data_IF_186549997373
#
_entry.id   IF_186549997373
#
_cell.length_a   1.000
_cell.length_b   1.000
_cell.length_c   1.000
_cell.angle_alpha   90.00
_cell.angle_beta   90.00
_cell.angle_gamma   90.00
#
_symmetry.space_group_name_H-M   'P 1'
#
loop_
_entity.id
_entity.type
_entity.pdbx_description
1 polymer ?
#
# COMPACT_ATOMS: atom_id res chain seq x y z
N UNK A 1 20.66 -6.65 17.03
CA UNK A 1 19.57 -5.70 17.11
C UNK A 1 19.02 -5.07 16.19
N UNK A 2 19.32 -4.13 14.86
CA UNK A 2 18.50 -4.34 13.75
C UNK A 2 17.68 -5.30 13.10
N UNK A 3 18.87 -6.76 13.05
CA UNK A 3 17.99 -7.61 12.28
C UNK A 3 17.18 -8.41 13.28
N UNK A 4 17.06 -8.24 14.60
CA UNK A 4 16.14 -9.18 15.13
C UNK A 4 14.68 -7.97 15.10
N UNK A 5 15.08 -6.66 14.82
CA UNK A 5 13.64 -5.69 14.77
C UNK A 5 13.39 -6.44 13.60
N UNK A 6 14.05 -6.69 12.94
CA UNK A 6 13.35 -6.81 11.21
C UNK A 6 12.72 -8.34 11.11
N UNK A 7 13.21 -9.00 11.91
CA UNK A 7 12.27 -10.60 12.42
C UNK A 7 10.57 -10.11 12.21
N UNK A 8 10.51 -8.98 13.03
CA UNK A 8 9.34 -8.84 13.70
C UNK A 8 8.24 -8.00 12.11
N UNK A 9 8.82 -7.89 11.30
CA UNK A 9 8.23 -7.61 10.18
C UNK A 9 7.73 -8.78 8.98
N UNK A 10 6.38 -9.69 9.97
CA UNK A 10 5.84 -10.66 9.21
C UNK A 10 4.51 -11.11 8.95
N UNK A 11 4.14 -11.13 8.48
CA UNK A 11 2.33 -10.64 7.91
C UNK A 11 2.03 -12.19 8.54
N UNK A 12 0.73 -11.98 8.74
CA UNK A 12 -0.22 -13.45 10.26
C UNK A 12 -0.04 -14.16 9.18
N UNK A 13 -0.19 -14.03 8.26
CA UNK A 13 -0.34 -15.34 6.61
C UNK A 13 0.53 -15.27 5.50
N UNK A 14 0.82 -16.09 4.64
CA UNK A 14 1.12 -15.55 3.03
C UNK A 14 -0.12 -15.30 2.26
N UNK A 15 0.22 -14.08 1.44
CA UNK A 15 -0.93 -13.50 0.52
C UNK A 15 -1.20 -14.62 -0.14
N UNK A 16 -2.66 -14.49 0.15
CA UNK A 16 -4.06 -15.22 -0.93
C UNK A 16 -4.29 -14.59 -1.98
N UNK A 17 -4.17 -15.33 -2.86
CA UNK A 17 -4.32 -14.40 -4.78
C UNK A 17 -6.15 -14.94 -4.29
N UNK A 18 -6.68 -13.85 -5.53
CA UNK A 18 -8.34 -14.19 -5.62
C UNK A 18 -8.01 -13.47 -6.93
N UNK A 19 -9.21 -14.63 -8.02
CA UNK A 19 -9.88 -14.04 -9.25
C UNK A 19 -10.48 -13.18 -9.60
N UNK A 20 -10.99 -12.65 -10.32
CA UNK A 20 -12.32 -11.57 -10.86
C UNK A 20 -12.35 -10.39 -9.22
N UNK A 21 -11.42 -9.84 -8.84
CA UNK A 21 -10.88 -8.48 -7.69
C UNK A 21 -12.75 -7.58 -7.78
N UNK A 22 -12.86 -7.10 -8.96
CA UNK A 22 -14.33 -6.26 -9.75
C UNK A 22 -14.10 -6.94 -11.07
N UNK A 23 -15.80 -6.84 -11.19
CA UNK A 23 -16.16 -7.13 -12.44
C UNK A 23 -16.12 -5.63 -13.78
N UNK A 24 -16.16 -6.56 -14.81
CA UNK A 24 -15.93 -5.40 -15.40
C UNK A 24 -16.31 -4.23 -15.61
N UNK A 25 -18.00 -4.04 -15.38
CA UNK A 25 -18.17 -2.59 -15.09
C UNK A 25 -18.17 -1.67 -13.43
N UNK A 26 -17.79 -2.67 -12.77
CA UNK A 26 -16.69 -2.21 -11.46
C UNK A 26 -15.56 -1.71 -11.72
N UNK A 27 -15.01 -2.40 -12.78
CA UNK A 27 -13.39 -1.48 -13.52
C UNK A 27 -13.68 -0.41 -13.98
N UNK A 28 -14.63 -0.69 -15.01
CA UNK A 28 -14.70 0.62 -15.85
C UNK A 28 -15.46 1.31 -15.65
N UNK A 29 -16.35 1.69 -14.33
CA UNK A 29 -16.51 2.74 -13.31
C UNK A 29 -15.18 2.95 -12.55
N UNK A 30 -14.41 2.76 -11.79
CA UNK A 30 -13.08 3.30 -11.25
C UNK A 30 -12.31 3.77 -12.32
N UNK A 31 -12.22 3.15 -13.39
CA UNK A 31 -11.24 3.90 -14.80
C UNK A 31 -11.72 4.93 -15.45
N UNK A 32 -12.83 4.93 -15.18
CA UNK A 32 -13.17 6.17 -15.85
C UNK A 32 -13.42 7.44 -14.73
N UNK A 33 -13.28 7.25 -13.30
CA UNK A 33 -13.07 8.22 -12.04
C UNK A 33 -11.40 8.62 -12.20
N UNK A 34 -10.87 7.61 -12.70
CA UNK A 34 -9.81 7.93 -12.47
C UNK A 34 -9.09 9.17 -13.87
N UNK A 35 -9.98 8.55 -15.14
CA UNK A 35 -9.69 9.45 -16.33
C UNK A 35 -10.71 10.62 -16.09
N UNK A 36 -11.48 10.52 -15.65
CA UNK A 36 -11.86 12.06 -15.67
C UNK A 36 -11.68 13.37 -14.72
N UNK A 37 -10.94 12.74 -13.22
CA UNK A 37 -10.69 13.71 -12.10
C UNK A 37 -9.33 13.74 -11.76
N UNK A 38 -8.35 13.32 -13.09
CA UNK A 38 -6.81 13.76 -13.57
C UNK A 38 -7.36 15.26 -13.27
N UNK A 39 -5.73 15.99 -12.75
CA UNK A 39 -4.13 14.98 -13.01
C UNK A 39 -4.38 14.79 -11.82
N UNK A 40 -3.21 13.12 -11.56
CA UNK A 40 -3.03 12.69 -10.02
C UNK A 40 -1.47 13.11 -9.82
N UNK A 41 -1.04 13.46 -8.31
CA UNK A 41 -0.38 13.66 -7.94
C UNK A 41 1.19 12.66 -8.12
N UNK A 42 2.67 12.50 -8.37
CA UNK A 42 3.52 11.65 -7.63
C UNK A 42 2.81 10.80 -6.51
N UNK A 43 2.95 9.87 -6.31
CA UNK A 43 2.81 9.38 -4.97
C UNK A 43 3.31 9.54 -3.85
N UNK A 44 4.85 10.16 -4.08
CA UNK A 44 5.79 11.00 -3.27
C UNK A 44 4.71 12.36 -2.33
N UNK A 45 4.66 13.17 -3.64
CA UNK A 45 3.84 13.93 -3.44
C UNK A 45 2.67 14.28 -2.41
N UNK A 46 1.77 13.00 -3.02
CA UNK A 46 0.48 12.93 -2.04
C UNK A 46 0.55 12.49 -0.67
N UNK A 47 1.63 11.92 -0.10
CA UNK A 47 2.33 11.42 1.15
C UNK A 47 3.20 12.38 2.13
N UNK A 48 3.69 13.06 1.22
CA UNK A 48 4.85 13.44 1.62
C UNK A 48 4.75 14.90 1.51
N UNK A 49 5.24 16.25 2.66
CA UNK A 49 5.28 17.35 2.15
C UNK A 49 6.60 18.15 1.88
N UNK A 50 7.79 16.95 2.80
CA UNK A 50 9.16 17.49 2.00
C UNK A 50 9.59 16.43 1.76
N UNK A 51 11.35 16.49 1.52
CA UNK A 51 12.51 15.50 1.00
C UNK A 51 12.57 14.62 2.72
N UNK A 52 12.53 15.79 3.59
CA UNK A 52 13.07 14.99 4.67
C UNK A 52 12.20 14.07 5.30
N UNK A 53 10.87 14.25 5.09
CA UNK A 53 9.75 13.77 5.77
C UNK A 53 9.65 12.11 4.70
N UNK A 54 10.32 11.72 3.60
CA UNK A 54 11.00 10.89 2.95
C UNK A 54 11.87 9.94 3.63
N UNK A 55 12.76 10.46 3.74
CA UNK A 55 14.22 10.29 4.50
C UNK A 55 13.70 9.76 5.60
N UNK A 56 13.39 10.36 6.84
CA UNK A 56 12.37 9.74 7.76
C UNK A 56 11.87 8.17 7.87
N UNK A 57 11.19 8.12 6.38
CA UNK A 57 10.83 7.18 6.20
C UNK A 57 11.40 5.74 6.01
N UNK A 58 12.89 6.20 5.31
CA UNK A 58 13.87 4.92 4.79
C UNK A 58 15.08 5.22 5.68
N UNK A 59 14.38 5.41 7.08
CA UNK A 59 15.67 5.61 7.95
C UNK A 59 17.50 6.21 7.33
N UNK A 60 17.08 6.47 6.69
CA UNK A 60 18.26 7.64 6.50
C UNK A 60 19.11 8.39 7.44
N UNK A 61 20.48 8.98 6.95
CA UNK A 61 21.26 9.61 7.68
C UNK A 61 21.25 11.19 6.43
N UNK A 62 21.02 11.99 6.68
CA UNK A 62 21.40 12.95 5.95
C UNK A 62 22.98 13.28 5.91
N UNK A 63 23.88 13.67 5.36
CA UNK A 63 25.27 13.86 5.23
C UNK A 63 25.23 15.05 5.47
N UNK A 64 25.85 15.76 6.55
CA UNK A 64 26.33 17.35 6.59
C UNK A 64 26.61 18.31 5.84
N UNK A 65 25.75 19.31 5.37
CA UNK A 65 25.80 20.18 4.40
C UNK A 65 24.87 19.32 3.24
N UNK A 66 24.35 18.72 3.33
CA UNK A 66 23.62 18.37 2.03
C UNK A 66 21.82 18.87 2.16
N UNK A 67 21.65 20.01 1.48
CA UNK A 67 19.69 19.92 1.60
C UNK A 67 19.29 19.49 0.45
N UNK A 68 18.16 18.64 1.27
CA UNK A 68 17.43 17.56 0.30
C UNK A 68 16.36 17.95 -0.82
N UNK A 69 16.74 17.77 -1.64
CA UNK A 69 15.45 18.18 -2.90
C UNK A 69 14.89 17.10 -3.59
N UNK A 70 14.11 17.56 -4.46
CA UNK A 70 12.84 16.19 -4.72
C UNK A 70 13.73 15.95 -6.08
N UNK A 71 14.67 15.88 -6.70
CA UNK A 71 15.39 15.36 -7.87
C UNK A 71 16.59 14.26 -7.23
N UNK A 72 16.65 14.71 -6.08
CA UNK A 72 17.81 13.72 -5.40
C UNK A 72 17.17 12.27 -4.75
N UNK A 73 15.59 12.20 -4.50
CA UNK A 73 14.67 11.00 -3.91
C UNK A 73 14.37 10.43 -4.79
N UNK A 74 14.34 9.26 -5.69
CA UNK A 74 14.36 8.84 -6.80
C UNK A 74 12.71 8.83 -7.26
N UNK A 75 11.92 9.75 -8.18
CA UNK A 75 10.53 9.64 -8.82
C UNK A 75 10.68 8.64 -9.32
N UNK A 76 10.08 7.45 -8.52
CA UNK A 76 9.34 7.00 -9.05
C UNK A 76 7.38 7.35 -10.02
N UNK A 77 7.80 6.91 -11.26
CA UNK A 77 6.77 7.25 -11.92
C UNK A 77 5.21 6.64 -11.39
N UNK A 78 5.46 6.85 -10.19
CA UNK A 78 3.79 6.10 -10.06
C UNK A 78 2.96 7.11 -9.68
N UNK A 79 1.76 7.65 -9.90
CA UNK A 79 0.73 8.69 -9.76
C UNK A 79 -0.29 7.78 -8.65
N UNK A 80 -0.48 8.66 -8.33
CA UNK A 80 -1.73 8.12 -6.63
C UNK A 80 -2.66 8.92 -6.60
N UNK A 81 -4.18 8.46 -6.78
CA UNK A 81 -5.20 9.23 -6.38
C UNK A 81 -6.26 8.31 -5.25
N UNK A 82 -6.62 8.84 -4.95
CA UNK A 82 -7.95 8.55 -3.79
C UNK A 82 -9.63 7.88 -3.61
N UNK A 83 -10.04 6.17 -4.04
CA UNK A 83 -11.28 6.54 -4.25
C UNK A 83 -12.29 6.74 -2.75
N UNK A 84 -11.72 6.68 -1.88
CA UNK A 84 -12.29 6.95 -0.31
C UNK A 84 -11.15 6.76 0.54
N UNK A 85 -11.36 7.26 1.92
CA UNK A 85 -10.48 7.56 3.07
C UNK A 85 -11.47 7.53 4.23
N UNK A 86 -10.49 7.25 5.34
CA UNK A 86 -11.72 7.15 6.76
C UNK A 86 -13.05 6.76 6.74
N UNK A 87 -13.29 5.91 6.36
CA UNK A 87 -14.58 4.74 6.22
C UNK A 87 -15.61 5.63 4.75
N UNK A 88 -15.29 6.63 4.21
CA UNK A 88 -15.71 7.38 3.16
C UNK A 88 -15.75 7.20 1.85
N UNK A 89 -16.48 6.27 1.10
CA UNK A 89 -16.04 7.05 -0.37
C UNK A 89 -16.57 8.14 -1.00
N UNK A 90 -15.50 8.60 -1.94
CA UNK A 90 -15.38 10.23 -2.40
C UNK A 90 -16.87 10.30 -3.88
N UNK A 91 -16.78 9.28 -4.34
CA UNK A 91 -17.52 8.58 -5.92
C UNK A 91 -18.53 8.21 -5.71
N UNK A 92 -19.99 8.21 -5.68
CA UNK A 92 -20.90 7.83 -5.08
C UNK A 92 -21.32 6.37 -6.40
N UNK A 93 -20.59 6.22 -7.65
CA UNK A 93 -20.38 5.43 -8.67
C UNK A 93 -19.48 4.64 -8.05
N UNK A 94 -19.07 4.28 -7.45
CA UNK A 94 -18.02 3.04 -6.91
C UNK A 94 -18.20 2.84 -5.08
N UNK A 95 -19.19 2.97 -4.74
CA UNK A 95 -19.70 2.52 -3.19
C UNK A 95 -19.77 1.47 -3.06
N UNK A 96 -19.91 0.57 -3.74
CA UNK A 96 -20.22 -1.05 -4.29
C UNK A 96 -18.75 -1.69 -4.11
N UNK A 97 -17.87 -0.68 -4.52
CA UNK A 97 -16.55 -1.45 -5.04
C UNK A 97 -15.47 -0.72 -3.04
N UNK A 98 -15.96 0.22 -2.52
CA UNK A 98 -15.86 0.39 -1.64
C UNK A 98 -16.11 -0.43 -0.04
N UNK A 99 -17.64 -0.38 -0.21
CA UNK A 99 -18.04 -1.07 1.04
C UNK A 99 -17.79 -3.12 0.57
N UNK A 100 -17.18 -3.07 -0.39
CA UNK A 100 -17.34 -4.77 -0.89
C UNK A 100 -17.17 -5.83 -0.05
N UNK A 101 -18.71 -6.23 0.37
CA UNK A 101 -18.89 -7.35 1.41
C UNK A 101 -17.40 -8.67 1.10
N UNK A 102 -18.09 -8.97 0.25
CA UNK A 102 -16.30 -9.68 -0.31
C UNK A 102 -14.86 -9.53 -0.07
N UNK A 103 -14.80 -8.53 0.38
CA UNK A 103 -13.10 -7.91 0.00
C UNK A 103 -13.40 -8.11 1.94
N UNK A 104 -14.41 -7.37 2.46
CA UNK A 104 -14.51 -7.58 4.15
C UNK A 104 -14.45 -9.03 4.42
N UNK A 105 -15.07 -9.93 4.00
CA UNK A 105 -14.92 -11.27 4.27
C UNK A 105 -14.25 -12.02 3.81
N UNK A 106 -12.61 -11.53 2.90
CA UNK A 106 -11.64 -12.37 2.47
C UNK A 106 -10.48 -11.66 3.64
N UNK A 107 -10.40 -10.55 4.26
CA UNK A 107 -9.59 -9.75 5.11
C UNK A 107 -10.30 -10.49 6.37
N UNK A 108 -11.64 -10.69 7.08
CA UNK A 108 -11.90 -11.38 8.19
C UNK A 108 -11.28 -12.78 8.09
N UNK A 109 -11.33 -13.39 6.95
CA UNK A 109 -10.64 -15.23 6.78
C UNK A 109 -9.09 -15.03 6.82
N UNK A 110 -8.88 -14.10 6.68
CA UNK A 110 -7.06 -13.93 6.23
C UNK A 110 -6.79 -13.38 8.13
N UNK A 111 -7.02 -12.60 8.83
CA UNK A 111 -7.12 -12.41 9.97
C UNK A 111 -7.64 -13.54 11.14
N UNK A 112 -9.01 -14.45 10.80
CA UNK A 112 -9.14 -15.02 11.53
C UNK A 112 -10.24 -13.89 12.84
N UNK A 113 -11.03 -13.25 12.39
CA UNK A 113 -11.81 -12.01 12.99
C UNK A 113 -13.20 -11.59 12.89
N UNK A 114 -13.87 -11.21 13.61
CA UNK A 114 -15.50 -11.43 13.63
C UNK A 114 -15.76 -10.08 12.93
N UNK A 115 -14.74 -8.82 12.75
CA UNK A 115 -15.48 -7.81 12.42
C UNK A 115 -13.83 -6.88 11.76
N UNK A 116 -14.85 -6.50 9.98
CA UNK A 116 -13.84 -5.47 9.57
C UNK A 116 -14.28 -4.76 8.47
N UNK A 117 -13.59 -3.00 8.63
CA UNK A 117 -14.37 -2.03 8.01
C UNK A 117 -13.71 -1.67 6.97
N UNK A 118 -13.82 -0.48 5.79
CA UNK A 118 -13.27 -0.61 5.24
C UNK A 118 -12.15 1.02 5.78
N UNK A 119 -11.11 1.02 5.08
CA UNK A 119 -10.49 2.17 5.73
C UNK A 119 -10.20 3.43 4.30
N UNK A 120 -8.89 2.47 3.66
CA UNK A 120 -8.73 3.07 2.46
C UNK A 120 -9.14 2.28 1.48
N UNK A 121 -8.89 3.29 0.51
CA UNK A 121 -9.03 2.53 -0.95
C UNK A 121 -8.63 3.62 -2.45
N UNK A 122 -7.74 3.10 -2.80
CA UNK A 122 -6.84 4.16 -3.86
C UNK A 122 -6.36 3.01 -4.88
N UNK A 123 -6.02 4.31 -5.81
CA UNK A 123 -5.43 3.53 -7.29
C UNK A 123 -3.97 4.37 -7.37
N UNK A 124 -3.53 3.31 -8.16
CA UNK A 124 -1.47 3.39 -8.41
C UNK A 124 -1.74 3.25 -10.23
N UNK A 125 -1.20 4.61 -10.91
CA UNK A 125 -1.04 4.63 -12.07
C UNK A 125 0.69 4.61 -12.46
N UNK A 126 1.10 3.51 -12.39
CA UNK A 126 2.58 3.46 -13.08
C UNK A 126 3.05 3.41 -14.60
N UNK A 127 3.68 4.08 -14.83
CA UNK A 127 4.80 4.46 -15.91
C UNK A 127 6.15 3.02 -16.20
N UNK A 128 6.16 3.32 -17.04
CA UNK A 128 7.21 1.90 -17.61
C UNK A 128 8.79 2.88 -16.37
N UNK A 129 8.91 1.86 -15.65
CA UNK A 129 10.30 2.09 -14.74
C UNK A 129 10.79 0.84 -14.43
N UNK A 130 12.21 0.88 -13.72
CA UNK A 130 12.88 -0.51 -13.53
C UNK A 130 12.14 -0.46 -12.22
N UNK A 131 12.47 -1.74 -11.55
CA UNK A 131 12.10 -2.16 -10.63
C UNK A 131 11.42 -1.27 -9.41
N UNK A 132 9.99 -1.82 -8.79
CA UNK A 132 9.31 -0.17 -8.24
C UNK A 132 9.93 -0.16 -6.68
N UNK A 133 10.96 0.93 -7.07
CA UNK A 133 11.71 1.58 -5.50
C UNK A 133 12.43 0.41 -4.79
N UNK A 134 13.12 0.93 -3.35
CA UNK A 134 12.94 -0.36 -2.63
C UNK A 134 12.01 -0.64 -1.62
N UNK A 135 12.25 -2.05 -1.08
CA UNK A 135 11.66 -2.90 0.40
C UNK A 135 11.04 -1.35 1.12
N UNK A 136 9.96 -1.25 1.83
CA UNK A 136 9.47 -0.33 2.30
C UNK A 136 8.31 -0.94 2.84
N UNK A 137 7.46 -0.19 3.55
CA UNK A 137 6.22 -0.61 4.41
C UNK A 137 5.19 0.56 3.99
N UNK A 138 4.15 -0.15 3.43
CA UNK A 138 2.98 1.10 3.64
C UNK A 138 2.24 1.60 4.39
N UNK A 139 1.21 2.31 4.42
CA UNK A 139 0.73 2.93 5.64
C UNK A 139 0.23 2.41 6.88
N UNK A 140 0.73 2.46 7.44
CA UNK A 140 0.11 1.80 9.30
C UNK A 140 -0.89 2.80 9.62
N UNK A 141 -1.31 1.64 10.37
CA UNK A 141 -2.59 2.39 11.45
C UNK A 141 -2.73 2.12 13.07
N UNK A 142 -2.51 3.12 13.66
CA UNK A 142 -2.73 2.73 14.95
C UNK A 142 -4.27 3.27 15.48
N UNK A 143 -4.26 2.66 17.06
CA UNK A 143 -5.37 2.92 17.71
C UNK A 143 -5.78 4.32 17.55
N UNK A 144 -6.49 5.52 17.17
CA UNK A 144 -6.71 6.86 16.95
C UNK A 144 -5.53 7.24 16.16
N UNK A 145 -4.63 6.85 15.60
CA UNK A 145 -3.60 7.57 14.58
C UNK A 145 -3.42 6.76 13.04
N UNK A 146 -4.29 7.53 12.12
CA UNK A 146 -4.72 7.07 10.68
C UNK A 146 -3.67 7.97 9.61
N UNK A 147 -3.80 7.64 8.62
CA UNK A 147 -3.05 8.50 7.46
C UNK A 147 -3.96 9.36 7.56
N UNK A 148 -4.93 10.11 8.28
CA UNK A 148 -6.02 11.20 7.70
C UNK A 148 -5.70 12.38 8.96
N UNK A 149 -5.35 11.82 9.94
CA UNK A 149 -4.86 12.50 11.31
C UNK A 149 -3.38 12.84 11.50
N UNK A 150 -2.54 11.67 11.43
CA UNK A 150 -0.91 11.16 11.19
C UNK A 150 -0.13 11.34 10.24
N UNK A 151 0.80 12.60 9.99
CA UNK A 151 1.86 12.18 8.93
C UNK A 151 2.14 10.88 8.88
N UNK A 152 2.46 10.88 7.42
CA UNK A 152 3.02 8.84 7.07
C UNK A 152 4.24 8.68 7.64
N UNK A 153 4.73 10.09 7.60
CA UNK A 153 6.73 9.36 8.32
C UNK A 153 6.58 9.44 9.47
N UNK A 154 5.45 9.63 10.71
CA UNK A 154 5.92 8.83 11.65
C UNK A 154 5.17 8.27 12.51
N UNK A 155 3.70 7.69 11.31
CA UNK A 155 3.06 6.20 11.34
C UNK A 155 4.77 5.26 11.02
N UNK A 156 5.27 5.33 9.50
CA UNK A 156 6.25 4.22 9.47
C UNK A 156 7.42 4.21 10.59
N UNK A 157 7.39 5.48 10.81
CA UNK A 157 8.52 5.45 12.04
C UNK A 157 7.91 4.57 13.14
N UNK A 158 6.94 4.70 13.76
CA UNK A 158 6.24 3.87 14.78
C UNK A 158 6.26 2.51 14.58
N UNK A 159 5.91 1.89 13.53
CA UNK A 159 5.77 0.80 12.78
C UNK A 159 7.29 -0.19 12.96
N UNK A 160 8.20 0.71 12.22
CA UNK A 160 9.45 0.04 12.37
C UNK A 160 10.39 -0.10 13.52
N UNK A 161 9.91 0.73 14.72
CA UNK A 161 10.89 0.81 16.09
C UNK A 161 10.08 -0.61 16.71
N UNK A 162 8.99 -1.05 16.55
CA UNK A 162 8.35 -1.88 16.82
C UNK A 162 8.31 -1.61 18.37
N UNK A 163 8.16 -0.17 18.72
CA UNK A 163 8.09 -0.22 20.20
C UNK A 163 6.42 0.51 20.37
N UNK A 164 5.75 0.26 19.36
CA UNK A 164 3.79 0.90 19.60
C UNK A 164 3.05 -0.86 19.30
N UNK A 165 3.97 -1.92 19.08
CA UNK A 165 2.91 -3.02 18.29
C UNK A 165 1.80 -3.31 19.08
N UNK A 166 1.26 -2.68 20.34
CA UNK A 166 0.49 -3.43 20.73
C UNK A 166 -0.91 -2.51 20.86
N UNK A 167 -0.71 -1.34 20.45
CA UNK A 167 -1.57 -0.49 19.09
C UNK A 167 -1.71 -0.15 18.61
N UNK A 168 -1.29 -1.13 17.23
CA UNK A 168 -1.36 -1.30 16.03
C UNK A 168 -2.49 -2.03 15.88
N UNK A 169 -3.23 -1.38 14.77
CA UNK A 169 -4.39 -2.29 14.16
C UNK A 169 -4.12 -3.34 13.34
N UNK A 170 -5.53 -4.40 13.63
CA UNK A 170 -4.72 -5.51 12.29
C UNK A 170 -5.40 -4.71 11.25
N UNK A 171 -4.38 -5.13 9.87
CA UNK A 171 -4.95 -4.75 8.05
C UNK A 171 -4.90 -5.31 7.94
N UNK A 172 -5.59 -5.68 6.64
CA UNK A 172 -5.82 -6.54 5.40
C UNK A 172 -5.74 -5.52 3.96
N UNK A 173 -5.11 -6.24 2.84
CA UNK A 173 -5.29 -5.09 1.88
C UNK A 173 -5.81 -6.20 0.79
N UNK A 174 -6.61 -5.65 -0.09
CA UNK A 174 -6.31 -6.64 -0.96
C UNK A 174 -6.56 -5.74 -2.61
N UNK A 175 -5.17 -6.16 -3.31
CA UNK A 175 -4.33 -5.00 -4.12
C UNK A 175 -4.73 -6.12 -5.32
N UNK A 176 -5.81 -5.14 -5.83
CA UNK A 176 -6.10 -5.53 -7.58
C UNK A 176 -5.03 -4.71 -8.61
N UNK A 177 -4.84 -5.92 -9.85
CA UNK A 177 -4.12 -5.30 -10.71
C UNK A 177 -4.37 -5.63 -11.97
N UNK A 178 -4.18 -4.43 -12.62
CA UNK A 178 -4.75 -4.25 -14.33
C UNK A 178 -3.57 -4.43 -15.35
N UNK A 179 -2.85 -5.21 -15.41
CA UNK A 179 -1.96 -5.03 -16.23
C UNK A 179 -1.73 -6.72 -17.50
N UNK A 180 -1.72 -6.62 -18.16
CA UNK A 180 -1.76 -7.38 -19.73
C UNK A 180 -0.06 -7.92 -20.06
N UNK A 181 0.99 -7.18 -19.76
CA UNK A 181 1.75 -7.47 -19.74
C UNK A 181 2.86 -8.63 -19.48
N UNK A 182 3.92 -8.81 -20.04
CA UNK A 182 4.94 -10.10 -19.89
C UNK A 182 6.44 -9.67 -19.21
N UNK A 183 6.63 -8.59 -18.67
CA UNK A 183 7.75 -7.86 -18.67
C UNK A 183 7.64 -7.37 -17.47
N UNK A 184 7.66 -7.69 -16.22
CA UNK A 184 7.62 -7.48 -15.10
C UNK A 184 6.41 -7.29 -14.64
N UNK A 185 6.09 -5.92 -13.75
CA UNK A 185 4.66 -5.86 -13.49
C UNK A 185 4.01 -7.26 -11.94
N UNK A 186 4.89 -8.09 -11.93
CA UNK A 186 4.21 -9.11 -10.95
C UNK A 186 4.12 -8.05 -9.51
N UNK A 187 3.83 -8.37 -8.56
CA UNK A 187 3.97 -8.30 -6.74
C UNK A 187 5.04 -9.01 -6.33
N UNK A 188 5.83 -8.47 -5.73
CA UNK A 188 6.80 -8.66 -4.98
C UNK A 188 6.92 -8.98 -3.85
N UNK A 189 7.24 -9.56 -2.69
CA UNK A 189 6.75 -9.79 -1.19
C UNK A 189 7.66 -10.71 -0.78
N UNK A 190 7.36 -10.41 0.93
CA UNK A 190 8.49 -11.48 1.52
C UNK A 190 7.73 -11.83 2.70
N UNK A 191 6.87 -13.16 2.33
CA UNK A 191 5.82 -13.65 3.70
C UNK A 191 6.41 -14.21 4.52
N UNK A 192 7.87 -15.03 4.59
CA UNK A 192 8.83 -14.98 5.65
C UNK A 192 9.68 -13.94 6.21
N UNK A 193 9.07 -12.76 6.03
CA UNK A 193 9.83 -11.29 6.73
C UNK A 193 10.84 -10.76 6.39
N UNK A 194 11.93 -10.04 5.69
CA UNK A 194 12.95 -9.37 5.29
C UNK A 194 14.16 -10.05 5.34
N UNK A 195 14.28 -11.18 5.96
CA UNK A 195 15.64 -12.32 6.25
C UNK A 195 15.13 -13.11 5.09
N UNK A 196 13.62 -13.42 4.57
CA UNK A 196 13.55 -14.58 3.91
C UNK A 196 14.17 -14.15 2.16
N UNK A 197 12.82 -15.54 1.84
CA UNK A 197 13.37 -15.44 0.40
C UNK A 197 11.78 -14.50 -0.29
N UNK A 198 12.14 -13.64 -1.45
CA UNK A 198 11.43 -12.89 -2.08
C UNK A 198 10.00 -13.96 -2.63
N UNK A 199 9.19 -13.50 -2.65
CA UNK A 199 8.26 -14.09 -3.44
C UNK A 199 7.49 -13.52 -4.12
N UNK A 200 7.68 -13.78 -5.32
CA UNK A 200 7.06 -12.57 -6.67
C UNK A 200 5.76 -13.47 -7.15
N UNK A 201 4.83 -12.94 -7.34
CA UNK A 201 2.79 -13.62 -8.12
C UNK A 201 3.42 -12.42 -9.54
N UNK A 202 3.79 -13.25 -10.50
CA UNK A 202 4.09 -13.00 -12.16
C UNK A 202 2.38 -12.68 -12.69
N UNK A 203 3.05 -11.17 -13.66
CA UNK A 203 2.07 -10.74 -14.16
C UNK A 203 2.06 -12.41 -15.58
N UNK A 204 0.78 -12.05 -16.46
CA UNK A 204 -0.34 -11.03 -16.33
C UNK A 204 -1.29 -11.24 -15.06
N UNK A 205 -1.80 -9.95 -14.71
CA UNK A 205 -2.62 -9.63 -13.25
C UNK A 205 -3.32 -8.97 -14.61
N UNK A 206 -4.55 -9.42 -14.64
CA UNK A 206 -5.86 -8.60 -15.22
C UNK A 206 -7.14 -9.27 -14.40
N UNK A 207 -7.61 -7.87 -13.55
CA UNK A 207 -8.67 -8.31 -12.24
C UNK A 207 -8.22 -9.48 -11.33
N UNK A 208 -7.15 -9.93 -11.32
CA UNK A 208 -6.29 -10.52 -10.25
C UNK A 208 -5.72 -9.95 -8.99
N UNK A 209 -6.43 -10.38 -7.31
CA UNK A 209 -5.77 -9.60 -6.52
C UNK A 209 -4.75 -10.01 -5.75
N UNK A 210 -4.50 -9.76 -4.81
CA UNK A 210 -3.96 -10.23 -3.79
C UNK A 210 -4.45 -9.78 -2.27
N UNK A 211 -4.47 -10.90 -1.60
CA UNK A 211 -5.43 -10.66 -0.13
C UNK A 211 -4.14 -10.49 0.84
N UNK A 212 -3.49 -9.81 1.65
CA UNK A 212 -2.48 -9.35 2.30
C UNK A 212 -2.00 -8.72 3.50
N UNK A 213 -1.76 -8.80 4.10
CA UNK A 213 -0.97 -7.55 5.48
C UNK A 213 0.32 -7.01 4.27
N UNK A 214 0.21 -6.29 3.91
CA UNK A 214 1.44 -5.27 2.79
C UNK A 214 2.22 -4.88 3.73
N UNK A 215 1.80 -4.31 4.94
CA UNK A 215 2.46 -3.14 6.12
C UNK A 215 3.37 -4.10 6.89
N UNK A 216 3.24 -5.22 6.73
CA UNK A 216 4.56 -6.48 7.67
C UNK A 216 4.76 -7.33 6.50
N UNK A 217 5.72 -6.89 5.25
CA UNK A 217 5.80 -7.64 4.03
C UNK A 217 7.34 -7.04 3.23
#
# INVERSE_FOLDING_TARGET
MIRELAENFRPVAPPRLIDDAYSEDQHARMLKVVRDNGPWPLILAENFKTPEEVIATISGTIPEGVTLTWDMIGLNPVFRGYYARGGTCFYPEIEDCYYNSRFLELVRNYWDCQYAEPETFLFNIQGPSPIGGPPHLDGTVFRGMTMDNTPLWLLLTMAKSCLFNRWRSKKGQVIAWYYNGGIGGGFNCWPDGPSGAPLQINAPMWGRAVVVENEMM
#
